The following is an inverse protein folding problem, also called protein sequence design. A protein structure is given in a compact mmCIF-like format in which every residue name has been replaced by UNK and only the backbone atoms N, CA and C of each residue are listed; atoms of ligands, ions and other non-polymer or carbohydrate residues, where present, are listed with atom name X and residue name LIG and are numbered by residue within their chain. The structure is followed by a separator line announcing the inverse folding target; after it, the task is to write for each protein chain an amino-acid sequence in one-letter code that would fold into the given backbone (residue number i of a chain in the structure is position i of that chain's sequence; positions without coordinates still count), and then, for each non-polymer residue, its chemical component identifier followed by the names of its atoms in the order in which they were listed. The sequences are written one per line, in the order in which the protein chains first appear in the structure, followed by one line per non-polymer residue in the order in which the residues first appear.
data_IF_526802043934
#
_entry.id   IF_526802043934
#
_cell.length_a   1.000
_cell.length_b   1.000
_cell.length_c   1.000
_cell.angle_alpha   90.00
_cell.angle_beta   90.00
_cell.angle_gamma   90.00
#
_symmetry.space_group_name_H-M   'P 1'
#
loop_
_entity.id
_entity.type
_entity.pdbx_description
1 polymer ?
#
# COMPACT_ATOMS: atom_id res chain seq x y z
N UNK A 1 46.64 -4.54 82.31
CA UNK A 1 47.11 -4.36 81.59
C UNK A 1 46.00 -4.09 80.99
N UNK A 2 45.95 -3.06 80.14
CA UNK A 2 44.49 -2.98 78.87
C UNK A 2 44.75 -2.98 77.62
N UNK A 3 43.83 -3.90 77.09
CA UNK A 3 44.34 -3.74 75.57
C UNK A 3 44.12 -2.71 74.68
N UNK A 4 44.88 -2.02 74.26
CA UNK A 4 44.45 -0.46 73.12
C UNK A 4 43.38 -1.26 72.10
N UNK A 5 42.37 -0.83 71.53
CA UNK A 5 41.92 -1.50 70.38
C UNK A 5 41.58 -0.54 69.14
N UNK A 6 42.38 -0.73 68.03
CA UNK A 6 43.16 -0.33 67.28
C UNK A 6 41.92 0.55 66.29
N UNK A 7 41.24 1.55 66.29
CA UNK A 7 40.08 1.91 65.99
C UNK A 7 40.49 2.29 64.06
N UNK A 8 41.86 2.32 63.38
CA UNK A 8 42.10 2.82 62.79
C UNK A 8 41.82 2.18 61.52
N UNK A 9 41.34 0.93 61.54
CA UNK A 9 40.87 -0.36 60.52
C UNK A 9 39.78 -0.20 60.36
N UNK A 10 38.62 -0.23 61.14
CA UNK A 10 37.17 -0.15 61.05
C UNK A 10 36.18 0.96 59.88
N UNK A 11 37.25 1.87 59.59
CA UNK A 11 36.44 2.68 58.32
C UNK A 11 36.45 2.61 57.37
N UNK A 12 38.33 2.28 56.88
CA UNK A 12 38.65 1.90 55.78
C UNK A 12 37.97 1.18 55.14
N UNK A 13 37.43 -0.24 55.67
CA UNK A 13 36.60 -1.45 55.40
C UNK A 13 35.16 -1.36 54.96
N UNK A 14 34.38 -0.04 55.31
CA UNK A 14 32.81 -0.01 55.74
C UNK A 14 33.14 1.00 53.82
N UNK A 15 33.76 2.04 54.22
CA UNK A 15 33.78 2.64 52.80
C UNK A 15 33.94 1.80 51.67
N UNK A 16 34.88 0.82 51.64
CA UNK A 16 35.24 0.14 50.46
C UNK A 16 33.96 -0.82 50.18
N UNK A 17 32.88 -1.19 50.98
CA UNK A 17 32.04 -1.95 50.85
C UNK A 17 31.30 -1.10 50.09
N UNK A 18 30.52 0.11 50.82
CA UNK A 18 29.78 1.15 50.11
C UNK A 18 30.39 1.56 48.96
N UNK A 19 31.50 1.64 48.38
CA UNK A 19 31.69 1.60 47.02
C UNK A 19 31.99 0.82 46.65
N UNK A 20 32.25 -0.55 46.58
CA UNK A 20 31.45 -1.77 45.82
C UNK A 20 29.92 -1.56 45.62
N UNK A 21 29.04 -1.48 46.36
CA UNK A 21 27.64 -1.19 46.31
C UNK A 21 26.91 -0.23 45.56
N UNK A 22 27.74 0.73 45.58
CA UNK A 22 27.27 1.94 44.32
C UNK A 22 28.27 1.68 42.87
N UNK A 23 29.09 0.66 42.65
CA UNK A 23 29.65 0.35 41.25
C UNK A 23 28.44 -0.73 40.97
N UNK A 24 28.38 -1.34 41.99
CA UNK A 24 27.28 -2.41 41.37
C UNK A 24 26.02 -2.13 40.55
N UNK A 25 25.28 -0.82 42.00
CA UNK A 25 24.42 0.06 41.25
C UNK A 25 24.03 0.81 40.06
N UNK A 26 25.70 1.50 39.64
CA UNK A 26 25.96 1.86 38.33
C UNK A 26 25.86 1.04 37.26
N UNK A 27 26.07 -0.44 37.14
CA UNK A 27 26.02 -1.24 36.59
C UNK A 27 25.54 -2.19 36.06
N UNK A 28 24.17 -1.79 37.11
CA UNK A 28 22.88 -2.61 36.89
C UNK A 28 21.59 -1.65 36.28
N UNK A 29 21.96 -0.34 36.23
CA UNK A 29 21.16 0.58 35.59
C UNK A 29 21.49 0.64 34.03
N UNK A 30 23.10 0.57 33.40
CA UNK A 30 23.30 0.40 32.28
C UNK A 30 22.49 -1.53 31.51
N UNK A 31 22.69 -1.72 32.08
CA UNK A 31 21.70 -3.23 31.53
C UNK A 31 20.39 -2.73 31.05
N UNK A 32 19.08 -1.92 32.08
CA UNK A 32 18.02 -2.01 31.37
C UNK A 32 18.03 -1.07 30.47
N UNK A 33 19.42 -0.27 30.15
CA UNK A 33 18.94 0.73 28.71
C UNK A 33 18.75 0.12 27.10
N UNK A 34 18.99 -1.27 27.16
CA UNK A 34 19.12 -2.07 26.17
C UNK A 34 18.16 -2.48 25.23
N UNK A 35 16.60 -1.81 25.75
CA UNK A 35 15.43 -1.68 25.00
C UNK A 35 15.23 -1.11 23.96
N UNK A 36 16.32 -1.31 22.84
CA UNK A 36 15.95 -0.48 21.37
C UNK A 36 14.25 -0.75 20.99
N UNK A 37 13.64 -0.28 21.16
CA UNK A 37 12.56 -0.08 20.17
C UNK A 37 13.11 -0.16 18.93
N UNK A 38 12.87 -1.31 18.24
CA UNK A 38 12.87 -1.48 16.84
C UNK A 38 11.38 -1.44 16.88
N UNK A 39 11.46 0.10 16.30
CA UNK A 39 10.02 0.54 15.82
C UNK A 39 9.90 -0.30 14.04
N UNK A 40 8.98 -1.61 14.35
CA UNK A 40 8.65 -1.88 13.13
C UNK A 40 7.98 -1.50 12.55
N UNK A 41 8.22 -0.65 11.69
CA UNK A 41 7.86 0.16 10.15
C UNK A 41 6.87 -0.91 9.36
N UNK A 42 5.84 -0.99 10.31
CA UNK A 42 4.78 -2.01 9.20
C UNK A 42 4.69 -0.90 7.64
N UNK A 43 4.96 -1.26 6.79
CA UNK A 43 5.13 -1.22 6.04
C UNK A 43 3.37 -0.76 5.13
N UNK A 44 2.56 -0.18 5.23
CA UNK A 44 1.30 0.23 4.76
C UNK A 44 1.15 0.61 3.54
N UNK A 45 2.17 1.13 2.77
CA UNK A 45 1.60 1.50 1.78
C UNK A 45 2.52 0.75 0.32
N UNK A 46 1.70 0.60 -0.46
CA UNK A 46 2.68 -0.75 -1.39
C UNK A 46 1.96 -0.22 -2.60
N UNK A 47 2.48 1.06 -3.41
CA UNK A 47 2.46 1.50 -4.86
C UNK A 47 2.22 0.61 -5.86
N UNK A 48 1.18 1.09 -6.46
CA UNK A 48 1.06 0.12 -7.67
C UNK A 48 1.16 1.38 -9.25
N UNK A 49 1.37 0.51 -10.17
CA UNK A 49 1.09 1.77 -11.36
C UNK A 49 0.37 0.23 -11.91
N UNK A 50 -0.49 1.01 -13.25
CA UNK A 50 -0.99 0.90 -14.69
C UNK A 50 -0.79 0.96 -15.58
N UNK A 51 -0.34 -0.09 -16.19
CA UNK A 51 -0.25 0.40 -17.61
C UNK A 51 -1.12 -0.29 -19.18
N UNK A 52 -1.10 0.37 -19.51
CA UNK A 52 -2.31 0.09 -20.53
C UNK A 52 -1.53 -0.39 -22.18
N UNK A 53 -2.15 -0.98 -22.49
CA UNK A 53 -1.71 -1.58 -24.11
C UNK A 53 -2.47 -0.02 -25.14
N UNK A 54 -1.76 0.60 -26.26
CA UNK A 54 -2.02 1.53 -26.98
C UNK A 54 -3.94 0.77 -28.00
N UNK A 55 -4.37 1.85 -27.47
CA UNK A 55 -6.16 1.55 -28.21
C UNK A 55 -6.66 2.26 -29.30
N UNK A 56 -7.05 2.12 -30.14
CA UNK A 56 -7.99 3.15 -31.37
C UNK A 56 -8.16 4.26 -30.90
N UNK A 57 -8.25 5.29 -31.37
CA UNK A 57 -8.77 6.96 -31.00
C UNK A 57 -10.11 6.74 -31.40
N UNK A 58 -10.62 5.83 -32.77
CA UNK A 58 -12.18 6.12 -33.12
C UNK A 58 -12.70 4.45 -32.69
N UNK A 59 -13.97 4.84 -32.74
CA UNK A 59 -14.82 3.65 -32.41
C UNK A 59 -16.30 4.44 -33.05
N UNK A 60 -16.84 3.25 -34.35
CA UNK A 60 -18.39 2.99 -34.59
C UNK A 60 -19.26 2.81 -33.92
N UNK A 61 -20.15 2.98 -33.81
CA UNK A 61 -21.73 2.57 -33.02
C UNK A 61 -21.75 0.99 -32.80
N UNK A 62 -21.81 0.33 -32.37
CA UNK A 62 -21.80 -1.25 -32.04
C UNK A 62 -20.87 -1.74 -32.22
N UNK A 63 -19.75 -1.35 -32.32
CA UNK A 63 -18.11 -1.64 -32.00
C UNK A 63 -17.76 -1.98 -30.70
N UNK A 64 -16.50 -2.63 -30.17
CA UNK A 64 -16.11 -3.15 -29.56
C UNK A 64 -14.95 -3.07 -29.51
N UNK A 65 -13.81 -2.37 -28.40
CA UNK A 65 -12.76 -1.72 -28.44
C UNK A 65 -12.23 -2.71 -26.93
N UNK A 66 -10.98 -3.83 -27.70
CA UNK A 66 -10.39 -4.58 -26.53
C UNK A 66 -9.48 -3.45 -25.66
N UNK A 67 -9.27 -3.41 -24.42
CA UNK A 67 -8.09 -2.39 -23.43
C UNK A 67 -7.68 -3.45 -22.36
N UNK A 68 -6.41 -3.68 -22.73
CA UNK A 68 -5.10 -4.49 -22.05
C UNK A 68 -4.72 -3.50 -21.16
N UNK A 69 -4.81 -4.11 -19.96
CA UNK A 69 -4.36 -3.38 -18.79
C UNK A 69 -3.42 -4.76 -17.79
N UNK A 70 -2.29 -4.04 -17.28
CA UNK A 70 -1.81 -4.53 -16.31
C UNK A 70 -1.28 -3.62 -14.70
N UNK A 71 -1.38 -4.34 -14.04
CA UNK A 71 -1.16 -3.64 -12.62
C UNK A 71 0.55 -4.17 -12.26
N UNK A 72 1.20 -3.18 -12.32
CA UNK A 72 2.79 -3.01 -11.78
C UNK A 72 3.10 -2.91 -10.61
N UNK A 73 3.35 -3.71 -9.62
CA UNK A 73 3.58 -3.33 -8.28
C UNK A 73 5.08 -3.60 -7.98
N UNK A 74 5.74 -3.41 -7.13
CA UNK A 74 7.29 -3.24 -6.61
C UNK A 74 7.29 -4.29 -5.74
N UNK A 75 6.55 -4.53 -4.43
CA UNK A 75 6.51 -5.16 -3.84
C UNK A 75 5.40 -6.53 -3.89
N UNK A 76 5.28 -7.17 -3.34
CA UNK A 76 4.49 -9.16 -3.34
C UNK A 76 4.20 -8.90 -1.89
N UNK A 77 2.65 -8.19 -1.59
CA UNK A 77 2.17 -8.30 -0.51
C UNK A 77 0.70 -9.65 -1.01
N UNK A 78 0.47 -10.35 0.08
CA UNK A 78 -0.28 -11.72 -0.77
C UNK A 78 -1.61 -11.34 -0.48
N UNK A 79 -1.89 -10.29 0.55
CA UNK A 79 -2.89 -9.84 0.88
C UNK A 79 -3.62 -8.45 0.39
N UNK A 80 -2.65 -7.75 -0.76
CA UNK A 80 -3.69 -7.21 -2.05
C UNK A 80 -4.75 -7.58 -2.46
N UNK A 81 -5.61 -6.54 -2.16
CA UNK A 81 -6.98 -7.10 -3.66
C UNK A 81 -7.16 -5.57 -4.08
N UNK A 82 -7.32 -5.99 -5.31
CA UNK A 82 -8.10 -4.83 -6.50
C UNK A 82 -9.23 -5.12 -6.71
N UNK A 83 -9.58 -3.07 -7.08
CA UNK A 83 -11.32 -3.23 -7.33
C UNK A 83 -10.96 -2.02 -8.66
N UNK A 84 -11.45 -2.40 -9.29
CA UNK A 84 -12.29 -1.65 -10.48
C UNK A 84 -13.96 -0.35 -10.48
N UNK A 85 -13.52 1.12 -10.60
CA UNK A 85 -14.99 1.68 -10.97
C UNK A 85 -14.41 2.66 -12.10
N UNK A 86 -15.98 2.42 -12.12
CA UNK A 86 -15.67 3.02 -14.06
C UNK A 86 -17.09 4.52 -14.02
N UNK A 87 -16.84 5.23 -14.58
CA UNK A 87 -17.58 6.41 -15.25
C UNK A 87 -17.46 6.80 -16.21
N UNK A 88 -18.89 7.16 -16.98
CA UNK A 88 -19.12 7.65 -18.68
C UNK A 88 -19.44 9.12 -18.61
N UNK A 89 -18.41 9.78 -18.84
CA UNK A 89 -18.97 11.38 -18.95
C UNK A 89 -19.45 11.85 -20.49
N UNK A 90 -19.20 11.32 -21.64
CA UNK A 90 -19.52 11.66 -23.01
C UNK A 90 -20.26 10.76 -23.83
N UNK A 91 -21.19 10.81 -24.16
CA UNK A 91 -21.79 9.14 -25.38
C UNK A 91 -22.21 8.39 -24.29
N UNK A 92 -22.36 7.37 -25.06
CA UNK A 92 -23.38 6.31 -24.13
C UNK A 92 -21.98 4.84 -24.66
N UNK A 93 -21.72 3.97 -23.73
CA UNK A 93 -20.96 2.81 -24.36
C UNK A 93 -21.26 1.68 -22.39
N UNK A 94 -20.85 0.41 -22.44
CA UNK A 94 -20.96 -0.40 -21.96
C UNK A 94 -19.57 -0.76 -21.60
N UNK A 95 -19.13 -0.73 -20.40
CA UNK A 95 -17.69 -1.27 -20.19
C UNK A 95 -17.93 -2.74 -19.48
N UNK A 96 -17.20 -3.87 -19.68
CA UNK A 96 -17.43 -5.27 -19.46
C UNK A 96 -15.83 -5.95 -19.01
N UNK A 97 -15.83 -6.66 -17.97
CA UNK A 97 -14.76 -7.94 -17.34
C UNK A 97 -15.03 -8.57 -18.72
N UNK A 98 -14.20 -9.30 -19.51
CA UNK A 98 -14.03 -9.90 -20.28
C UNK A 98 -15.90 -10.36 -20.76
N UNK A 99 -16.73 -11.39 -20.56
CA UNK A 99 -17.53 -11.88 -20.89
C UNK A 99 -18.77 -11.67 -19.69
N UNK A 100 -18.54 -10.62 -19.07
CA UNK A 100 -19.04 -11.12 -17.29
C UNK A 100 -20.30 -9.72 -17.63
N UNK A 101 -21.22 -9.17 -17.26
CA UNK A 101 -22.19 -8.35 -17.36
C UNK A 101 -20.95 -6.62 -17.38
N UNK A 102 -22.23 -6.10 -18.20
CA UNK A 102 -21.58 -4.65 -18.11
C UNK A 102 -21.24 -3.65 -16.72
N UNK A 103 -19.90 -3.12 -16.62
CA UNK A 103 -20.13 -2.63 -14.87
C UNK A 103 -21.22 -1.37 -14.90
N UNK A 104 -21.54 -0.92 -13.85
CA UNK A 104 -22.39 -0.20 -13.45
C UNK A 104 -21.76 0.86 -13.26
N UNK A 105 -21.74 2.60 -13.68
CA UNK A 105 -21.79 3.48 -13.38
C UNK A 105 -21.31 3.85 -11.64
N UNK A 106 -19.89 4.44 -11.43
CA UNK A 106 -19.61 4.09 -9.82
C UNK A 106 -19.73 3.22 -8.84
N UNK A 107 -20.20 2.16 -9.63
CA UNK A 107 -19.81 0.30 -8.98
C UNK A 107 -18.58 -0.05 -8.68
N UNK A 108 -18.03 -0.26 -7.54
CA UNK A 108 -17.13 -1.14 -6.86
C UNK A 108 -16.87 -2.05 -7.42
N UNK A 109 -16.17 -2.87 -8.43
CA UNK A 109 -15.91 -4.21 -8.86
C UNK A 109 -14.49 -4.94 -8.22
N UNK A 110 -14.55 -5.91 -8.08
CA UNK A 110 -13.48 -7.17 -7.65
C UNK A 110 -12.49 -7.24 -8.83
N UNK A 111 -11.08 -7.01 -8.79
CA UNK A 111 -10.45 -7.48 -10.30
C UNK A 111 -9.59 -8.51 -9.78
N UNK A 112 -9.77 -9.75 -10.11
CA UNK A 112 -9.28 -11.18 -9.82
C UNK A 112 -8.04 -11.33 -10.18
N UNK A 113 -7.44 -10.32 -11.35
CA UNK A 113 -6.40 -10.83 -11.56
C UNK A 113 -5.68 -9.39 -12.20
N UNK A 114 -3.98 -9.63 -11.95
CA UNK A 114 -3.67 -7.93 -12.15
C UNK A 114 -3.51 -7.95 -13.76
N UNK A 115 -3.22 -8.86 -14.74
CA UNK A 115 -3.46 -8.52 -16.19
C UNK A 115 -4.66 -8.99 -16.44
N UNK A 116 -5.59 -8.30 -17.05
CA UNK A 116 -6.43 -8.10 -17.47
C UNK A 116 -7.47 -7.47 -18.60
N UNK A 117 -8.42 -8.04 -19.22
CA UNK A 117 -9.13 -7.27 -20.36
C UNK A 117 -10.61 -6.83 -20.13
N UNK A 118 -10.77 -5.14 -20.47
CA UNK A 118 -11.89 -5.03 -20.74
C UNK A 118 -12.70 -4.37 -21.81
N UNK A 119 -13.80 -4.40 -22.07
CA UNK A 119 -14.14 -4.35 -23.64
C UNK A 119 -14.87 -3.48 -23.45
N UNK A 120 -15.44 -2.41 -24.26
CA UNK A 120 -15.59 -1.41 -24.55
C UNK A 120 -16.57 -1.66 -25.41
N UNK A 121 -17.84 -1.52 -25.28
CA UNK A 121 -18.38 -1.36 -26.19
C UNK A 121 -19.53 -0.36 -26.82
N UNK A 122 -19.34 0.76 -27.85
CA UNK A 122 -20.02 1.92 -28.27
C UNK A 122 -21.66 1.75 -28.04
N UNK A 123 -22.38 2.42 -27.63
CA UNK A 123 -23.86 2.74 -28.34
C UNK A 123 -24.19 4.17 -28.28
N UNK A 124 -23.08 4.54 -29.29
CA UNK A 124 -23.19 6.43 -29.79
C UNK A 124 -22.42 6.36 -30.65
N UNK A 125 -22.86 7.59 -32.18
CA UNK A 125 -22.56 8.17 -33.13
C UNK A 125 -21.99 9.67 -32.49
N UNK A 126 -21.55 9.92 -31.52
CA UNK A 126 -20.81 11.21 -31.02
C UNK A 126 -19.36 10.38 -30.31
N UNK A 127 -18.53 11.52 -30.01
CA UNK A 127 -17.42 11.27 -28.99
C UNK A 127 -17.59 10.62 -28.10
N UNK A 128 -17.38 9.81 -27.38
CA UNK A 128 -17.23 9.36 -26.21
C UNK A 128 -16.25 9.56 -25.09
N UNK A 129 -16.36 9.51 -24.00
CA UNK A 129 -15.59 9.81 -22.98
C UNK A 129 -15.28 8.84 -21.77
N UNK A 130 -14.75 8.47 -21.14
CA UNK A 130 -14.64 7.63 -19.37
C UNK A 130 -13.80 7.52 -18.89
N UNK A 131 -13.70 7.30 -17.77
CA UNK A 131 -12.49 7.37 -17.00
C UNK A 131 -12.64 5.87 -15.88
N UNK A 132 -11.36 5.27 -15.48
CA UNK A 132 -11.63 3.81 -14.74
C UNK A 132 -10.94 4.81 -13.66
N UNK A 133 -10.89 3.87 -12.26
CA UNK A 133 -10.13 3.92 -11.65
C UNK A 133 -9.46 2.21 -10.66
N UNK A 134 -8.82 2.57 -10.72
CA UNK A 134 -8.05 1.20 -10.19
C UNK A 134 -7.65 1.04 -8.36
N UNK A 135 -8.44 0.83 -7.50
CA UNK A 135 -8.07 0.81 -6.39
C UNK A 135 -7.22 -0.14 -5.97
N UNK A 136 -6.77 -0.08 -4.37
CA UNK A 136 -6.55 -1.08 -3.72
C UNK A 136 -7.32 -1.45 -2.34
N UNK A 137 -6.50 -2.24 -1.86
CA UNK A 137 -7.80 -2.33 -0.09
C UNK A 137 -6.70 -1.72 0.96
N UNK A 138 -5.51 -0.39 0.38
CA UNK A 138 -4.69 -0.30 1.17
C UNK A 138 -4.77 1.27 1.07
N UNK A 139 -6.06 1.79 0.19
CA UNK A 139 -6.13 3.27 -0.50
C UNK A 139 -5.27 4.07 -1.06
N UNK A 140 -4.29 3.06 -2.02
CA UNK A 140 -3.84 3.76 -3.57
C UNK A 140 -4.98 3.51 -4.39
N UNK A 141 -4.81 4.44 -5.41
CA UNK A 141 -5.45 4.44 -6.45
C UNK A 141 -4.70 5.41 -7.56
N UNK A 142 -5.58 4.68 -8.97
CA UNK A 142 -4.98 5.14 -10.58
C UNK A 142 -6.22 5.37 -10.95
N UNK A 143 -6.39 6.21 -11.67
CA UNK A 143 -6.84 7.12 -12.63
C UNK A 143 -6.16 6.75 -14.31
N UNK A 144 -7.16 6.18 -15.08
CA UNK A 144 -7.24 6.11 -16.39
C UNK A 144 -8.09 6.89 -16.93
N UNK A 145 -7.81 7.53 -17.95
CA UNK A 145 -8.82 8.09 -18.66
C UNK A 145 -9.03 7.60 -20.31
N UNK A 146 -9.95 7.61 -21.09
CA UNK A 146 -10.19 6.65 -22.25
C UNK A 146 -11.56 8.34 -23.00
N UNK A 147 -10.90 8.30 -24.62
CA UNK A 147 -11.36 9.04 -25.47
C UNK A 147 -11.58 8.28 -26.57
N UNK A 148 -12.74 8.20 -27.20
CA UNK A 148 -13.00 7.83 -28.68
C UNK A 148 -13.51 8.99 -29.53
N UNK A 149 -13.44 9.18 -30.74
CA UNK A 149 -14.16 10.19 -31.66
C UNK A 149 -15.24 9.03 -31.92
N UNK A 150 -16.02 9.28 -32.68
CA UNK A 150 -17.11 8.29 -33.61
C UNK A 150 -16.42 8.56 -34.90
N UNK A 151 -16.79 7.15 -35.53
CA UNK A 151 -15.85 6.86 -36.89
C UNK A 151 -16.81 6.75 -37.77
N UNK A 152 -18.45 6.87 -37.58
CA UNK A 152 -19.64 6.86 -37.98
C UNK A 152 -19.89 8.07 -38.85
#
# INVERSE_FOLDING_TARGET
MKPLINYKNIGFTVHFKYLWLLFAIMLSTNLLSSCGKEDLEIKKDFPFEVSVMPVPKEIANSDTIEIRLAIQRTDKYSGTQYFIRYFQYDGLGLLRYYHQHAYLPNDLYPLPAEQFRLYYTSQSTVTQSFTIWISDNFGNEKQLSFQFNSSD
#
